data_IF_363125924713
#
_entry.id   IF_363125924713
#
_cell.length_a   1.000
_cell.length_b   1.000
_cell.length_c   1.000
_cell.angle_alpha   90.00
_cell.angle_beta   90.00
_cell.angle_gamma   90.00
#
_symmetry.space_group_name_H-M   'P 1'
#
loop_
_entity.id
_entity.type
_entity.pdbx_description
1 polymer ?
#
# COMPACT_ATOMS: atom_id res chain seq x y z
N UNK A 1 1.51 -12.13 -31.73
CA UNK A 1 3.03 -12.18 -31.81
C UNK A 1 3.97 -10.64 -31.20
N UNK A 2 3.00 -9.35 -31.91
CA UNK A 2 3.61 -8.33 -31.24
C UNK A 2 3.40 -8.03 -29.77
N UNK A 3 2.07 -7.98 -29.15
CA UNK A 3 1.76 -7.93 -27.95
C UNK A 3 2.49 -9.13 -26.97
N UNK A 4 2.74 -10.63 -27.39
CA UNK A 4 2.92 -11.15 -26.45
C UNK A 4 4.49 -11.06 -26.23
N UNK A 5 5.70 -10.19 -26.95
CA UNK A 5 6.63 -9.50 -27.01
C UNK A 5 6.94 -8.39 -25.99
N UNK A 6 5.98 -7.60 -25.86
CA UNK A 6 6.01 -6.26 -24.88
C UNK A 6 5.74 -7.14 -23.19
N UNK A 7 4.27 -8.76 -23.22
CA UNK A 7 4.09 -8.97 -22.27
C UNK A 7 5.57 -9.45 -21.37
N UNK A 8 6.23 -10.14 -22.38
CA UNK A 8 7.61 -10.95 -21.64
C UNK A 8 8.92 -9.86 -22.16
N UNK A 9 8.68 -8.75 -22.12
CA UNK A 9 9.69 -8.33 -21.76
C UNK A 9 10.76 -7.59 -22.87
N UNK A 10 10.27 -8.67 -23.94
CA UNK A 10 11.64 -9.04 -25.05
C UNK A 10 11.04 -7.66 -25.72
N UNK A 11 10.51 -6.93 -25.80
CA UNK A 11 10.30 -5.58 -26.40
C UNK A 11 9.79 -4.55 -25.77
N UNK A 12 10.47 -3.22 -25.94
CA UNK A 12 9.47 -2.12 -24.79
C UNK A 12 8.23 -1.61 -26.02
N UNK A 13 7.25 -1.00 -25.46
CA UNK A 13 6.20 -0.69 -26.43
C UNK A 13 6.69 0.70 -26.17
N UNK A 14 6.11 0.81 -27.86
CA UNK A 14 6.55 2.67 -28.42
C UNK A 14 5.27 3.34 -27.70
N UNK A 15 5.37 4.39 -27.64
CA UNK A 15 4.99 5.95 -26.71
C UNK A 15 3.55 5.53 -28.12
N UNK A 16 3.25 5.36 -29.08
CA UNK A 16 1.78 5.28 -29.98
C UNK A 16 1.30 4.48 -29.97
N UNK A 17 1.99 3.17 -28.83
CA UNK A 17 1.04 1.92 -28.44
C UNK A 17 0.57 2.24 -27.18
N UNK A 18 1.17 2.69 -25.98
CA UNK A 18 0.68 2.98 -24.88
C UNK A 18 -0.19 3.97 -25.12
N UNK A 19 -0.27 4.81 -25.59
CA UNK A 19 -1.33 5.92 -25.57
C UNK A 19 -2.80 5.09 -26.72
N UNK A 20 -2.64 4.44 -27.51
CA UNK A 20 -3.59 3.68 -27.92
C UNK A 20 -4.30 2.30 -27.16
N UNK A 21 -3.68 1.74 -26.35
CA UNK A 21 -4.10 1.25 -25.06
C UNK A 21 -4.42 1.52 -24.17
N UNK A 22 -4.01 3.15 -23.83
CA UNK A 22 -4.66 3.92 -22.75
C UNK A 22 -6.00 4.22 -23.70
N UNK A 23 -6.09 4.37 -24.30
CA UNK A 23 -7.70 4.37 -24.92
C UNK A 23 -8.59 3.49 -25.41
N UNK A 24 -7.72 2.23 -25.20
CA UNK A 24 -8.58 1.18 -25.59
C UNK A 24 -9.17 0.58 -24.47
N UNK A 25 -8.91 0.75 -23.26
CA UNK A 25 -8.54 0.43 -21.84
C UNK A 25 -9.78 1.52 -21.05
N UNK A 26 -10.09 3.07 -21.89
CA UNK A 26 -10.53 3.54 -20.79
C UNK A 26 -9.41 3.72 -19.63
N UNK A 27 -8.19 4.10 -19.76
CA UNK A 27 -7.61 4.49 -18.61
C UNK A 27 -6.38 5.45 -19.46
N UNK A 28 -5.70 6.29 -18.18
CA UNK A 28 -4.78 7.07 -18.81
C UNK A 28 -3.20 6.31 -18.89
N UNK A 29 -2.47 6.88 -19.59
CA UNK A 29 -1.34 6.52 -19.97
C UNK A 29 0.08 6.11 -18.81
N UNK A 30 -0.56 7.56 -17.66
CA UNK A 30 0.72 6.99 -16.56
C UNK A 30 -0.08 5.93 -15.48
N UNK A 31 -1.43 5.72 -15.53
CA UNK A 31 -1.92 4.24 -14.79
C UNK A 31 -1.10 3.03 -15.49
N UNK A 32 -1.00 2.76 -16.82
CA UNK A 32 -0.67 1.86 -17.86
C UNK A 32 0.90 1.89 -17.95
N UNK A 33 1.45 3.01 -17.09
CA UNK A 33 2.98 2.82 -17.16
C UNK A 33 3.32 2.86 -15.51
N UNK A 34 2.71 2.52 -14.73
CA UNK A 34 2.28 2.38 -13.24
C UNK A 34 2.69 3.67 -12.25
N UNK A 35 2.65 4.47 -13.05
CA UNK A 35 3.10 5.93 -12.29
C UNK A 35 2.14 6.81 -11.27
N UNK A 36 0.52 6.10 -11.49
CA UNK A 36 -0.57 6.58 -10.78
C UNK A 36 -1.33 5.34 -10.63
N UNK A 37 -2.24 5.10 -9.31
CA UNK A 37 -3.06 4.28 -9.25
C UNK A 37 -4.61 4.53 -8.98
N UNK A 38 -4.43 5.93 -10.02
CA UNK A 38 -6.17 6.58 -10.83
C UNK A 38 -6.19 6.05 -12.42
N UNK A 39 -6.95 5.39 -12.49
CA UNK A 39 -7.44 4.66 -14.09
C UNK A 39 -7.58 5.87 -14.59
N UNK A 40 -8.24 7.20 -14.30
CA UNK A 40 -8.30 8.72 -14.56
C UNK A 40 -6.96 9.15 -15.09
N UNK A 41 -5.87 8.76 -14.49
CA UNK A 41 -4.69 9.81 -13.70
C UNK A 41 -4.37 10.49 -13.55
N UNK A 42 -5.07 11.10 -12.62
CA UNK A 42 -5.89 11.46 -10.99
C UNK A 42 -4.46 11.37 -10.17
N UNK A 43 -3.97 12.39 -10.19
CA UNK A 43 -2.68 12.55 -8.95
C UNK A 43 -3.26 12.79 -7.64
N UNK A 44 -3.27 11.51 -6.75
CA UNK A 44 -4.23 11.44 -5.51
C UNK A 44 -3.44 12.43 -5.11
N UNK A 45 -3.27 13.74 -4.48
CA UNK A 45 -2.69 14.80 -3.80
C UNK A 45 -2.18 14.46 -2.09
N UNK A 46 -1.50 14.33 -1.64
CA UNK A 46 -1.37 14.43 -0.29
C UNK A 46 -2.39 15.11 0.32
N UNK A 47 -2.76 16.36 -0.23
CA UNK A 47 -3.86 17.56 0.03
C UNK A 47 -5.50 17.07 0.01
N UNK A 48 -5.80 16.31 -0.67
CA UNK A 48 -7.03 15.38 -1.05
C UNK A 48 -7.33 14.46 -0.50
N UNK A 49 -6.11 13.43 0.44
CA UNK A 49 -6.19 12.65 1.50
C UNK A 49 -6.76 13.26 3.07
N UNK A 50 -8.32 12.94 2.97
CA UNK A 50 -8.77 13.53 4.13
C UNK A 50 -8.08 13.13 5.16
N UNK A 51 -7.53 14.13 6.36
CA UNK A 51 -7.10 13.80 7.57
C UNK A 51 -8.04 13.83 8.86
N UNK A 52 -8.71 12.74 8.92
CA UNK A 52 -9.89 12.10 9.07
C UNK A 52 -9.83 12.09 10.65
N UNK A 53 -8.15 12.66 11.35
CA UNK A 53 -8.17 12.74 12.73
C UNK A 53 -8.52 14.37 13.21
N UNK A 54 -8.50 15.08 12.64
CA UNK A 54 -9.07 16.48 12.39
C UNK A 54 -10.51 16.69 12.30
N UNK A 55 -11.01 16.01 11.77
CA UNK A 55 -12.54 15.93 11.24
C UNK A 55 -13.76 16.18 12.57
N UNK A 56 -14.28 17.21 12.80
CA UNK A 56 -15.52 17.54 13.51
C UNK A 56 -16.24 15.95 13.65
N UNK A 57 -16.68 15.24 12.69
CA UNK A 57 -17.31 14.22 12.97
C UNK A 57 -16.76 13.27 13.05
N UNK A 58 -15.50 13.18 13.17
CA UNK A 58 -14.88 11.81 13.90
C UNK A 58 -15.74 10.63 14.68
N UNK A 59 -16.19 9.34 14.60
CA UNK A 59 -16.54 8.48 15.46
C UNK A 59 -15.90 8.11 16.76
N UNK A 60 -14.79 8.48 16.65
CA UNK A 60 -13.72 8.07 17.94
C UNK A 60 -13.59 9.48 19.07
N UNK A 61 -14.14 10.37 18.53
CA UNK A 61 -14.63 11.60 18.91
C UNK A 61 -14.97 11.11 20.27
N UNK A 62 -14.23 11.40 21.38
CA UNK A 62 -15.02 11.23 23.07
C UNK A 62 -14.12 9.89 23.80
N UNK A 63 -13.39 8.93 22.54
CA UNK A 63 -12.27 7.83 23.08
C UNK A 63 -11.41 8.14 22.99
N UNK A 64 -10.40 9.09 24.13
CA UNK A 64 -9.73 9.04 24.18
C UNK A 64 -7.92 7.46 24.00
N UNK A 65 -8.61 6.37 24.06
CA UNK A 65 -8.09 4.90 23.68
C UNK A 65 -7.61 5.01 22.67
N UNK A 66 -9.51 5.20 22.03
CA UNK A 66 -9.51 4.74 20.70
C UNK A 66 -8.62 6.11 19.76
N UNK A 67 -8.67 7.02 19.59
CA UNK A 67 -7.77 8.43 19.31
C UNK A 67 -6.43 7.79 19.21
N UNK A 68 -5.89 7.55 20.53
CA UNK A 68 -4.33 7.33 20.69
C UNK A 68 -4.23 6.11 20.08
N UNK A 69 -4.59 4.62 20.10
CA UNK A 69 -4.25 3.54 19.04
C UNK A 69 -4.34 3.95 17.39
N UNK A 70 -5.63 5.12 17.14
CA UNK A 70 -5.27 5.29 15.71
C UNK A 70 -3.68 6.52 15.34
N UNK A 71 -3.69 7.09 16.17
CA UNK A 71 -2.50 8.31 16.36
C UNK A 71 -1.21 7.25 16.54
N UNK A 72 -0.88 6.48 17.09
CA UNK A 72 0.07 5.59 17.81
C UNK A 72 0.16 4.88 15.96
N UNK A 73 -0.60 4.14 15.24
CA UNK A 73 -0.89 3.10 14.24
C UNK A 73 -0.20 4.49 13.12
N UNK A 74 -0.69 5.28 12.71
CA UNK A 74 -0.53 6.70 11.84
C UNK A 74 1.26 6.53 11.89
N UNK A 75 1.45 7.48 13.09
CA UNK A 75 3.09 7.50 13.28
C UNK A 75 3.66 6.48 13.21
N UNK A 76 3.51 4.97 13.70
CA UNK A 76 4.39 3.97 13.34
C UNK A 76 4.51 4.03 11.70
N UNK A 77 3.32 4.12 10.79
CA UNK A 77 3.42 3.80 9.47
C UNK A 77 4.06 4.90 8.97
N UNK A 78 3.95 6.37 9.47
CA UNK A 78 4.94 7.32 8.96
C UNK A 78 6.48 7.10 8.98
N UNK A 79 6.67 6.98 9.97
CA UNK A 79 7.71 6.62 10.33
C UNK A 79 8.85 5.28 9.51
N UNK A 80 8.29 4.03 9.31
CA UNK A 80 8.39 3.05 8.59
C UNK A 80 8.21 3.87 6.82
N UNK A 81 7.59 4.72 6.71
CA UNK A 81 7.57 5.44 5.26
C UNK A 81 9.15 6.11 4.89
N UNK A 82 9.09 6.85 5.93
CA UNK A 82 10.49 8.11 6.18
C UNK A 82 11.62 7.15 6.01
N UNK A 83 11.49 5.96 6.78
CA UNK A 83 13.02 5.02 6.58
C UNK A 83 13.09 4.24 4.91
N UNK A 84 11.95 3.91 4.93
CA UNK A 84 12.23 2.39 3.46
C UNK A 84 12.23 3.71 2.29
N UNK A 85 11.75 5.02 2.31
CA UNK A 85 11.69 6.05 1.08
C UNK A 85 12.80 6.31 0.46
N UNK A 86 13.69 6.20 1.76
CA UNK A 86 15.06 6.93 0.97
C UNK A 86 16.35 5.76 0.09
N UNK A 87 15.79 4.50 0.48
CA UNK A 87 16.42 3.32 0.02
C UNK A 87 16.29 2.78 -1.65
N UNK A 88 14.47 1.69 -1.73
CA UNK A 88 14.28 1.43 -3.17
C UNK A 88 13.03 2.10 -3.35
N UNK A 89 12.26 2.29 -4.33
CA UNK A 89 11.13 1.85 -4.91
C UNK A 89 10.34 0.71 -4.76
N UNK A 90 11.21 0.04 -4.94
CA UNK A 90 10.37 -1.87 -5.19
C UNK A 90 10.23 -2.10 -3.17
N UNK A 91 10.85 -1.64 -2.58
CA UNK A 91 10.75 -2.08 -1.29
C UNK A 91 9.64 -1.29 -0.51
N UNK A 92 9.68 0.00 -0.81
CA UNK A 92 8.37 0.77 -0.66
C UNK A 92 6.93 0.26 -1.29
N UNK A 93 7.08 -0.08 -2.62
CA UNK A 93 5.69 -0.49 -3.00
C UNK A 93 5.88 -2.19 -2.21
N UNK A 94 6.08 -2.88 -2.19
CA UNK A 94 6.17 -3.94 -1.51
C UNK A 94 5.29 -4.08 0.00
N UNK A 95 6.53 -3.23 0.65
CA UNK A 95 5.63 -2.66 2.35
C UNK A 95 4.15 -2.39 2.11
N UNK A 96 3.88 -1.46 0.59
CA UNK A 96 2.24 -0.83 0.53
C UNK A 96 1.75 -1.93 0.23
N UNK A 97 2.14 -3.24 -0.39
CA UNK A 97 1.77 -3.90 -1.09
C UNK A 97 0.58 -4.54 0.09
N UNK A 98 2.08 -5.16 0.54
CA UNK A 98 1.73 -5.97 2.46
C UNK A 98 0.94 -5.22 3.09
N UNK A 99 0.77 -4.15 3.39
CA UNK A 99 0.03 -2.80 4.59
C UNK A 99 -1.57 -2.81 3.74
N UNK A 100 -1.81 -2.70 2.51
CA UNK A 100 -2.73 -2.32 1.92
C UNK A 100 -3.94 -4.06 1.98
N UNK A 101 -3.06 -5.11 1.80
CA UNK A 101 -3.52 -6.10 2.10
C UNK A 101 -4.23 -6.76 2.94
N UNK A 102 -3.25 -6.11 4.48
CA UNK A 102 -4.04 -6.28 5.87
C UNK A 102 -5.04 -5.40 5.59
N UNK A 103 -5.09 -3.97 5.44
CA UNK A 103 -6.37 -3.39 5.55
C UNK A 103 -7.59 -3.40 5.46
N UNK A 104 -7.14 -4.50 3.78
CA UNK A 104 -8.63 -4.98 2.57
C UNK A 104 -9.13 -5.96 3.40
N UNK A 105 -7.85 -6.65 4.34
CA UNK A 105 -8.83 -8.21 4.84
C UNK A 105 -9.21 -7.94 6.12
N UNK A 106 -9.17 -6.75 6.81
CA UNK A 106 -9.37 -6.34 8.26
C UNK A 106 -11.23 -5.45 7.86
N UNK A 107 -10.83 -5.21 6.90
CA UNK A 107 -12.07 -4.10 5.91
C UNK A 107 -13.15 -5.26 5.55
N UNK A 108 -12.80 -6.47 4.97
CA UNK A 108 -13.66 -6.93 4.42
C UNK A 108 -14.14 -8.34 5.52
N UNK A 109 -13.56 -8.62 6.45
CA UNK A 109 -14.03 -9.12 7.62
C UNK A 109 -15.24 -8.39 8.54
N UNK A 110 -14.89 -7.16 8.97
CA UNK A 110 -16.00 -6.01 9.17
C UNK A 110 -17.02 -6.41 8.31
N UNK A 111 -16.65 -6.47 7.10
CA UNK A 111 -18.31 -5.92 5.81
C UNK A 111 -18.98 -7.33 5.89
N UNK A 112 -18.46 -8.17 6.37
CA UNK A 112 -19.46 -9.24 6.32
C UNK A 112 -19.79 -9.53 8.08
N UNK A 113 -19.95 -8.17 8.78
CA UNK A 113 -20.68 -8.10 10.13
C UNK A 113 -22.41 -7.56 9.64
N UNK A 114 -22.08 -6.69 8.92
CA UNK A 114 -22.82 -6.40 8.36
C UNK A 114 -23.90 -7.30 7.46
N UNK A 115 -25.39 -7.48 7.81
CA UNK A 115 -26.16 -8.07 7.15
C UNK A 115 -27.21 -7.86 6.44
N UNK A 116 -27.10 -6.45 5.83
CA UNK A 116 -27.41 -5.75 4.86
C UNK A 116 -26.31 -6.00 4.02
N UNK A 117 -25.10 -6.27 3.76
CA UNK A 117 -24.17 -6.33 3.21
C UNK A 117 -23.92 -7.66 1.67
N UNK A 118 -24.13 -6.91 0.62
CA UNK A 118 -23.88 -7.62 -0.80
C UNK A 118 -22.28 -8.24 -0.83
N UNK A 119 -21.91 -9.86 -1.13
CA UNK A 119 -20.60 -10.04 -1.77
C UNK A 119 -20.75 -10.22 -3.24
N UNK A 120 -21.62 -9.52 -3.64
CA UNK A 120 -21.97 -9.37 -5.26
C UNK A 120 -20.58 -7.62 -5.57
N UNK A 121 -20.34 -7.22 -4.65
CA UNK A 121 -19.74 -5.95 -4.46
C UNK A 121 -17.93 -6.30 -4.94
N UNK A 122 -17.70 -7.74 -4.12
CA UNK A 122 -15.89 -7.94 -4.31
C UNK A 122 -15.95 -9.00 -5.69
N UNK A 123 -14.38 -9.18 -6.42
CA UNK A 123 -13.96 -9.78 -7.40
C UNK A 123 -14.53 -11.19 -6.85
N UNK A 124 -13.19 -11.52 -5.31
CA UNK A 124 -13.41 -12.71 -4.89
C UNK A 124 -14.10 -13.12 -3.97
N UNK A 125 -14.49 -14.30 -4.54
CA UNK A 125 -15.14 -14.98 -2.99
C UNK A 125 -15.06 -14.49 -1.90
N UNK A 126 -16.20 -14.74 -0.71
CA UNK A 126 -16.21 -14.69 0.54
C UNK A 126 -15.52 -15.55 1.39
N UNK A 127 -15.64 -17.24 0.74
CA UNK A 127 -15.13 -18.15 1.41
C UNK A 127 -13.56 -18.21 0.94
N UNK A 128 -12.97 -17.56 -0.22
CA UNK A 128 -11.99 -17.69 -0.39
C UNK A 128 -10.98 -16.44 -0.14
N UNK A 129 -11.06 -15.01 0.31
CA UNK A 129 -10.73 -14.41 -0.07
C UNK A 129 -9.49 -13.89 1.38
N UNK A 130 -9.47 -14.89 2.39
CA UNK A 130 -8.67 -14.64 3.74
C UNK A 130 -7.83 -15.41 3.51
N UNK A 131 -7.97 -16.89 2.32
CA UNK A 131 -6.40 -17.03 2.24
C UNK A 131 -5.97 -16.75 0.99
N UNK A 132 -6.43 -16.37 -0.10
CA UNK A 132 -5.63 -15.33 -0.94
C UNK A 132 -5.23 -14.11 -0.77
N UNK A 133 -5.42 -13.58 0.80
CA UNK A 133 -5.11 -12.31 1.01
C UNK A 133 -3.61 -13.01 1.51
N UNK A 134 -3.91 -14.16 2.51
CA UNK A 134 -2.77 -14.42 3.42
C UNK A 134 -1.46 -15.02 2.58
N UNK A 135 -1.86 -15.91 1.30
CA UNK A 135 -0.58 -16.13 0.32
C UNK A 135 -0.18 -15.15 0.12
N UNK A 136 -1.03 -14.27 -0.39
CA UNK A 136 0.19 -12.55 -0.89
C UNK A 136 0.61 -11.98 0.01
N UNK A 137 0.36 -12.37 0.90
CA UNK A 137 1.00 -12.06 2.33
C UNK A 137 2.06 -11.84 2.28
N UNK A 138 1.64 -13.52 2.37
CA UNK A 138 3.06 -14.36 2.32
C UNK A 138 4.18 -14.20 1.80
N UNK A 139 3.68 -14.06 0.43
CA UNK A 139 4.51 -13.86 -1.07
C UNK A 139 5.48 -12.77 -0.99
N UNK A 140 4.59 -11.51 -0.27
CA UNK A 140 5.93 -10.30 0.24
C UNK A 140 7.15 -10.47 1.44
N UNK A 141 6.12 -10.91 2.36
CA UNK A 141 7.11 -11.38 3.67
C UNK A 141 8.36 -12.24 2.96
N UNK A 142 8.57 -13.06 1.79
CA UNK A 142 9.48 -13.68 1.54
C UNK A 142 10.43 -12.90 0.53
N UNK A 143 9.69 -12.26 -0.35
CA UNK A 143 10.53 -11.19 -0.52
C UNK A 143 11.01 -10.51 -0.12
N UNK A 144 10.56 -9.22 0.79
CA UNK A 144 11.25 -8.70 2.04
C UNK A 144 12.80 -9.75 2.57
N UNK A 145 12.19 -10.43 2.90
CA UNK A 145 13.65 -11.49 3.48
C UNK A 145 14.33 -11.31 2.34
N UNK A 146 14.61 -11.96 1.28
CA UNK A 146 15.08 -11.75 0.45
C UNK A 146 16.01 -10.66 -0.18
N UNK A 147 15.15 -9.29 -0.33
CA UNK A 147 15.78 -8.19 0.12
C UNK A 147 16.63 -8.07 0.92
N UNK A 148 16.29 -8.53 2.09
CA UNK A 148 17.20 -8.07 3.39
C UNK A 148 18.42 -8.90 3.35
N UNK A 149 18.24 -9.96 3.11
CA UNK A 149 19.57 -10.83 2.36
C UNK A 149 20.45 -10.91 1.57
N UNK A 150 20.19 -9.82 0.47
CA UNK A 150 20.61 -9.46 -0.84
C UNK A 150 21.51 -8.70 -0.59
N UNK A 151 20.98 -7.34 0.68
CA UNK A 151 21.53 -6.44 0.62
C UNK A 151 23.00 -6.10 1.30
N UNK A 152 24.06 -6.62 0.47
CA UNK A 152 24.93 -6.41 0.79
C UNK A 152 25.66 -4.93 1.80
N UNK A 153 24.93 -3.72 1.45
CA UNK A 153 25.06 -2.47 1.90
C UNK A 153 23.68 -2.43 2.43
N UNK A 154 23.25 -2.94 3.56
CA UNK A 154 22.30 -2.23 4.19
C UNK A 154 22.40 -0.45 5.00
N UNK A 155 22.04 0.13 4.11
CA UNK A 155 21.88 1.46 4.45
C UNK A 155 20.95 1.69 5.63
N UNK A 156 19.63 0.87 5.54
CA UNK A 156 18.99 0.98 6.38
C UNK A 156 19.31 0.61 8.03
N UNK A 157 19.18 1.81 8.95
CA UNK A 157 19.51 1.64 10.29
C UNK A 157 18.43 1.50 11.12
N UNK A 158 17.60 0.81 11.03
CA UNK A 158 16.48 0.61 11.52
C UNK A 158 16.62 0.37 13.54
N UNK A 159 18.03 0.36 14.08
CA UNK A 159 18.02 0.42 15.16
C UNK A 159 17.31 1.38 16.39
N UNK A 160 17.12 1.00 17.72
CA UNK A 160 16.09 1.43 18.21
C UNK A 160 16.78 2.70 18.61
N UNK A 161 18.17 2.70 18.74
CA UNK A 161 18.93 4.04 19.03
C UNK A 161 19.11 4.93 17.71
N UNK A 162 18.94 4.55 16.84
CA UNK A 162 19.00 5.49 15.31
C UNK A 162 17.14 6.03 15.41
N UNK A 163 16.82 5.04 15.97
CA UNK A 163 14.97 5.80 15.43
C UNK A 163 14.37 6.96 16.89
N UNK A 164 15.40 6.49 18.28
CA UNK A 164 15.16 7.06 19.18
C UNK A 164 15.77 8.76 18.94
N UNK A 165 16.76 8.50 18.13
CA UNK A 165 17.57 9.97 17.77
C UNK A 165 16.91 10.80 17.15
N UNK A 166 16.61 10.37 15.86
CA UNK A 166 16.00 11.14 14.91
C UNK A 166 14.61 11.42 15.15
N UNK A 167 14.35 10.66 15.84
CA UNK A 167 12.54 10.67 15.65
C UNK A 167 11.85 10.29 17.08
N UNK A 168 12.40 10.87 18.06
CA UNK A 168 12.45 10.74 20.09
C UNK A 168 10.57 11.08 19.71
N UNK A 169 9.95 11.69 19.03
CA UNK A 169 8.49 11.64 19.05
C UNK A 169 7.98 10.39 19.15
N UNK A 170 8.23 9.67 17.86
CA UNK A 170 7.36 9.04 17.20
C UNK A 170 8.18 7.37 18.01
N UNK A 171 9.24 7.64 18.42
CA UNK A 171 9.71 6.08 19.07
C UNK A 171 8.84 5.19 19.37
N UNK A 172 8.37 5.94 20.66
CA UNK A 172 7.41 5.24 21.70
C UNK A 172 6.24 4.99 20.86
N UNK A 173 6.18 5.05 19.46
CA UNK A 173 4.61 4.40 18.53
C UNK A 173 5.01 2.85 17.98
N UNK A 174 6.29 2.88 17.98
CA UNK A 174 7.18 1.57 17.48
C UNK A 174 7.17 0.36 18.54
N UNK A 175 7.12 0.43 20.18
CA UNK A 175 7.41 -0.32 21.47
C UNK A 175 5.85 -0.67 21.65
#
# INVERSE_FOLDING_TARGET
>A
ALLSHYENGVREPGLSFVVRAADYYGVSADFLLGRTMARDGGAILAEDLADSSMEKDNILHGSAAAMLSKKLLVNSTSLLYEQIGKESRPLVRLVSDYMSLAFYKVYRLLYTMDESSSNKAFAAQQSIFSELCDAEMKRCEVQLRQMAETAENNTLDLSLEHVQQNWPRLAPSLL
#
